data_IF_251041996976
#
_entry.id   IF_251041996976
#
_cell.length_a   1.000
_cell.length_b   1.000
_cell.length_c   1.000
_cell.angle_alpha   90.00
_cell.angle_beta   90.00
_cell.angle_gamma   90.00
#
_symmetry.space_group_name_H-M   'P 1'
#
loop_
_entity.id
_entity.type
_entity.pdbx_description
1 polymer ?
#
# COMPACT_ATOMS: atom_id res chain seq x y z
N UNK A 1 -14.14 13.01 2.24
CA UNK A 1 -13.60 12.10 3.27
C UNK A 1 -13.89 13.21 4.84
N UNK A 2 -14.69 13.98 5.08
CA UNK A 2 -15.55 14.67 6.22
C UNK A 2 -16.52 14.51 6.34
N UNK A 3 -17.48 13.18 5.68
CA UNK A 3 -19.02 13.53 6.29
C UNK A 3 -19.38 12.64 6.85
N UNK A 4 -18.19 11.39 7.44
CA UNK A 4 -17.69 10.23 7.85
C UNK A 4 -18.18 10.47 9.32
N UNK A 5 -17.22 10.90 9.61
CA UNK A 5 -16.40 11.66 10.87
C UNK A 5 -18.04 12.48 11.73
N UNK A 6 -18.60 13.30 10.92
CA UNK A 6 -19.75 13.94 11.89
C UNK A 6 -20.66 12.78 12.02
N UNK A 7 -21.41 12.16 11.24
CA UNK A 7 -22.47 11.38 11.72
C UNK A 7 -22.14 10.42 13.31
N UNK A 8 -20.45 9.75 13.18
CA UNK A 8 -20.31 9.20 14.89
C UNK A 8 -20.39 10.23 15.59
N UNK A 9 -19.97 11.21 15.72
CA UNK A 9 -20.23 12.58 17.10
C UNK A 9 -21.61 12.44 17.54
N UNK A 10 -22.80 12.62 16.24
CA UNK A 10 -23.89 12.95 16.65
C UNK A 10 -24.72 11.38 17.64
N UNK A 11 -24.37 10.15 16.74
CA UNK A 11 -24.66 9.28 17.72
C UNK A 11 -24.23 9.08 18.83
N UNK A 12 -23.06 9.34 19.44
CA UNK A 12 -22.65 9.72 20.68
C UNK A 12 -23.31 10.08 21.43
N UNK A 13 -23.31 11.96 20.92
CA UNK A 13 -23.77 12.83 21.74
C UNK A 13 -25.22 12.41 21.48
N UNK A 14 -25.98 11.75 20.88
CA UNK A 14 -27.76 11.74 21.31
C UNK A 14 -27.87 11.04 22.36
N UNK A 15 -27.00 9.60 22.57
CA UNK A 15 -26.89 8.50 23.45
C UNK A 15 -26.60 8.93 25.07
N UNK A 16 -25.53 9.81 25.14
CA UNK A 16 -25.21 10.25 26.19
C UNK A 16 -26.72 11.33 26.83
N UNK A 17 -27.23 12.30 25.85
CA UNK A 17 -28.03 13.14 25.92
C UNK A 17 -29.16 12.13 26.58
N UNK A 18 -29.67 11.07 26.10
CA UNK A 18 -30.39 10.09 26.43
C UNK A 18 -30.01 9.28 27.91
N UNK A 19 -28.82 9.09 28.29
CA UNK A 19 -28.57 8.93 29.43
C UNK A 19 -28.80 9.63 30.69
N UNK A 20 -28.41 11.05 30.09
CA UNK A 20 -28.27 12.01 30.87
C UNK A 20 -29.54 12.49 31.50
N UNK A 21 -30.70 12.52 30.82
CA UNK A 21 -31.73 12.62 30.54
C UNK A 21 -32.92 11.67 31.54
N UNK A 22 -32.14 10.33 31.66
CA UNK A 22 -33.23 8.97 32.54
C UNK A 22 -32.37 8.92 33.64
N UNK A 23 -31.08 9.28 33.99
CA UNK A 23 -30.74 9.63 34.91
C UNK A 23 -31.50 10.98 36.08
N UNK A 24 -31.85 11.97 35.51
CA UNK A 24 -32.61 13.06 35.89
C UNK A 24 -33.75 12.92 36.03
N UNK A 25 -34.67 12.05 34.95
CA UNK A 25 -35.95 11.38 35.16
C UNK A 25 -36.05 11.13 36.59
N UNK A 26 -35.27 10.00 36.93
CA UNK A 26 -34.94 8.80 37.87
C UNK A 26 -34.64 10.04 39.56
N UNK A 27 -34.13 11.18 39.48
CA UNK A 27 -33.99 11.47 40.60
C UNK A 27 -35.44 12.66 40.92
N UNK A 28 -36.37 12.88 39.63
CA UNK A 28 -37.42 13.36 40.47
C UNK A 28 -38.58 13.21 40.34
N UNK A 29 -38.69 11.33 40.41
CA UNK A 29 -39.96 11.09 40.71
C UNK A 29 -39.85 9.73 41.70
N UNK A 30 -40.23 10.47 43.03
CA UNK A 30 -41.35 9.87 44.02
C UNK A 30 -40.39 8.37 45.14
N UNK A 31 -40.43 9.28 46.13
CA UNK A 31 -40.04 8.72 47.37
C UNK A 31 -40.98 7.55 47.20
N UNK A 32 -41.00 6.51 46.83
CA UNK A 32 -42.04 4.97 47.53
C UNK A 32 -41.00 3.94 46.81
N UNK A 33 -41.00 2.99 48.00
CA UNK A 33 -39.71 1.53 48.02
C UNK A 33 -40.91 0.93 47.15
N UNK A 34 -40.40 0.79 45.80
CA UNK A 34 -40.90 -0.27 45.02
C UNK A 34 -41.02 -2.08 45.05
N UNK A 35 -41.79 -2.54 45.43
CA UNK A 35 -42.25 -3.80 45.70
C UNK A 35 -41.33 -4.66 45.01
N UNK A 36 -41.03 -5.78 45.69
CA UNK A 36 -40.40 -6.78 45.14
C UNK A 36 -40.53 -7.26 43.60
N UNK A 37 -41.55 -7.00 43.20
CA UNK A 37 -42.11 -7.66 41.76
C UNK A 37 -41.79 -6.51 41.28
N UNK A 38 -41.94 -5.45 41.27
CA UNK A 38 -41.02 -3.97 40.96
C UNK A 38 -39.87 -4.10 39.95
N UNK A 39 -38.96 -4.54 41.08
CA UNK A 39 -37.31 -4.87 41.16
C UNK A 39 -37.00 -5.73 40.01
N UNK A 40 -37.72 -7.26 39.94
CA UNK A 40 -37.41 -7.89 39.14
C UNK A 40 -38.23 -7.89 38.13
N UNK A 41 -38.81 -7.13 38.15
CA UNK A 41 -39.23 -6.32 36.54
C UNK A 41 -38.61 -5.84 35.88
N UNK A 42 -37.84 -4.98 36.51
CA UNK A 42 -37.04 -3.71 36.12
C UNK A 42 -35.44 -4.44 35.74
N UNK A 43 -35.11 -5.27 36.99
CA UNK A 43 -34.40 -6.15 36.38
C UNK A 43 -34.34 -7.18 35.08
N UNK A 44 -35.38 -7.57 34.79
CA UNK A 44 -35.38 -8.75 33.77
C UNK A 44 -35.70 -7.79 32.84
N UNK A 45 -35.92 -6.52 32.66
CA UNK A 45 -36.25 -5.64 31.52
C UNK A 45 -34.65 -5.27 30.89
N UNK A 46 -33.92 -4.96 32.09
CA UNK A 46 -32.22 -4.57 32.05
C UNK A 46 -31.53 -5.53 31.10
N UNK A 47 -31.69 -6.89 31.94
CA UNK A 47 -31.07 -8.00 31.47
C UNK A 47 -31.51 -8.41 29.77
N UNK A 48 -32.91 -7.91 29.64
CA UNK A 48 -33.19 -8.45 28.59
C UNK A 48 -32.74 -7.49 27.11
N UNK A 49 -32.65 -6.12 27.54
CA UNK A 49 -31.89 -5.27 26.78
C UNK A 49 -30.37 -5.26 26.62
N UNK A 50 -29.96 -5.82 27.63
CA UNK A 50 -28.58 -6.04 28.02
C UNK A 50 -28.13 -7.00 26.70
N UNK A 51 -28.80 -7.99 26.67
CA UNK A 51 -28.56 -9.03 26.37
C UNK A 51 -29.40 -8.80 24.22
N UNK A 52 -30.24 -8.48 24.37
CA UNK A 52 -30.46 -7.54 23.27
C UNK A 52 -29.58 -6.66 22.06
N UNK A 53 -29.18 -5.53 23.14
CA UNK A 53 -27.97 -4.80 22.54
C UNK A 53 -26.64 -5.66 22.02
N UNK A 54 -26.39 -6.87 23.11
CA UNK A 54 -25.35 -7.29 22.84
C UNK A 54 -25.70 -8.12 21.58
N UNK A 55 -26.90 -8.79 21.42
CA UNK A 55 -26.67 -9.45 19.90
C UNK A 55 -26.93 -9.04 18.82
N UNK A 56 -27.21 -7.37 18.85
CA UNK A 56 -27.41 -6.42 17.81
C UNK A 56 -25.68 -6.12 17.30
N UNK A 57 -24.92 -5.67 18.60
CA UNK A 57 -23.82 -5.46 18.53
C UNK A 57 -23.21 -6.93 17.34
N UNK A 58 -22.79 -7.67 17.83
CA UNK A 58 -22.31 -9.37 17.56
C UNK A 58 -22.91 -9.63 16.21
N UNK A 59 -23.81 -9.34 15.49
CA UNK A 59 -24.25 -9.23 14.37
C UNK A 59 -23.70 -8.16 13.49
N UNK A 60 -23.86 -6.92 13.66
CA UNK A 60 -23.07 -5.76 12.80
C UNK A 60 -21.71 -6.10 13.11
N UNK A 61 -21.08 -6.45 13.79
CA UNK A 61 -19.49 -6.95 13.67
C UNK A 61 -19.30 -7.95 12.93
N UNK A 62 -20.44 -9.11 12.98
CA UNK A 62 -19.37 -9.80 11.29
C UNK A 62 -20.27 -9.89 10.42
N UNK A 63 -21.35 -8.83 9.94
CA UNK A 63 -21.58 -7.96 8.62
C UNK A 63 -20.71 -7.53 7.64
N UNK A 64 -19.52 -7.21 8.47
CA UNK A 64 -18.18 -6.83 8.04
C UNK A 64 -17.26 -7.60 6.91
N UNK A 65 -16.70 -8.71 7.44
CA UNK A 65 -15.63 -9.74 7.55
C UNK A 65 -15.99 -10.72 6.62
N UNK A 66 -17.33 -10.80 5.94
CA UNK A 66 -17.43 -12.01 5.08
C UNK A 66 -18.21 -12.07 3.82
N UNK A 67 -18.41 -10.80 3.62
CA UNK A 67 -19.19 -10.28 2.67
C UNK A 67 -18.76 -10.37 1.11
N UNK A 68 -17.22 -10.72 0.87
CA UNK A 68 -16.75 -11.71 -0.33
C UNK A 68 -16.80 -12.75 -0.35
N UNK A 69 -17.52 -14.04 0.22
CA UNK A 69 -18.24 -15.17 0.16
C UNK A 69 -19.40 -15.02 -0.39
N UNK A 70 -20.17 -14.32 -0.98
CA UNK A 70 -21.20 -14.14 -1.51
C UNK A 70 -20.87 -13.80 -2.96
N UNK A 71 -19.11 -13.93 -3.01
CA UNK A 71 -18.75 -13.59 -4.41
C UNK A 71 -18.97 -15.34 -5.26
N UNK A 72 -18.53 -15.86 -4.03
CA UNK A 72 -19.05 -17.53 -5.08
C UNK A 72 -19.94 -17.81 -4.94
N UNK A 73 -20.68 -17.25 -3.94
CA UNK A 73 -22.60 -17.83 -4.62
C UNK A 73 -22.98 -16.99 -6.18
N UNK A 74 -22.75 -15.81 -6.19
CA UNK A 74 -23.01 -15.16 -7.49
C UNK A 74 -22.09 -16.05 -8.77
N UNK A 75 -20.79 -16.10 -8.67
CA UNK A 75 -20.19 -16.76 -9.67
C UNK A 75 -20.99 -17.76 -9.99
N UNK A 76 -21.00 -18.68 -8.86
CA UNK A 76 -21.94 -20.05 -9.18
C UNK A 76 -23.27 -20.10 -9.71
N UNK A 77 -23.80 -18.84 -10.16
CA UNK A 77 -25.56 -18.89 -10.01
C UNK A 77 -25.63 -18.69 -11.66
N UNK A 78 -24.25 -18.65 -12.43
CA UNK A 78 -24.57 -18.27 -13.73
C UNK A 78 -24.63 -17.52 -14.49
N UNK A 79 -25.11 -16.19 -13.53
CA UNK A 79 -25.84 -14.26 -13.85
C UNK A 79 -24.78 -14.14 -14.52
N UNK A 80 -24.65 -14.00 -15.87
CA UNK A 80 -23.65 -13.24 -16.82
C UNK A 80 -24.43 -12.22 -16.83
N UNK A 81 -23.86 -10.91 -16.69
CA UNK A 81 -24.32 -9.60 -16.91
C UNK A 81 -24.29 -9.27 -18.24
N UNK A 82 -24.89 -8.96 -19.08
CA UNK A 82 -25.52 -8.70 -20.77
C UNK A 82 -24.55 -7.00 -20.89
N UNK A 83 -24.40 -6.54 -19.72
CA UNK A 83 -23.88 -4.68 -20.11
C UNK A 83 -22.57 -4.72 -20.95
N UNK A 84 -22.77 -3.30 -21.21
CA UNK A 84 -21.62 -2.98 -22.27
C UNK A 84 -20.26 -3.19 -21.84
N UNK A 85 -19.30 -4.08 -22.74
CA UNK A 85 -18.07 -4.06 -22.44
C UNK A 85 -17.18 -3.10 -22.70
N UNK A 86 -17.45 -2.25 -22.84
CA UNK A 86 -16.48 -0.67 -22.56
C UNK A 86 -16.00 -0.25 -21.17
N UNK A 87 -15.19 -0.54 -20.95
CA UNK A 87 -15.17 0.80 -19.81
C UNK A 87 -15.65 1.97 -19.84
N UNK A 88 -15.38 2.37 -18.12
CA UNK A 88 -16.66 3.69 -18.17
C UNK A 88 -15.81 4.80 -18.78
N UNK A 89 -16.23 6.13 -19.23
CA UNK A 89 -15.83 7.25 -19.72
C UNK A 89 -14.81 7.35 -18.29
N UNK A 90 -13.89 8.35 -18.55
CA UNK A 90 -12.35 8.13 -17.72
C UNK A 90 -11.52 7.04 -16.93
N UNK A 91 -11.90 5.84 -17.87
CA UNK A 91 -11.19 5.07 -17.39
C UNK A 91 -9.78 5.44 -17.33
N UNK A 92 -8.54 4.83 -16.39
CA UNK A 92 -7.59 5.38 -16.36
C UNK A 92 -6.41 4.19 -17.15
N UNK A 93 -5.99 4.70 -18.18
CA UNK A 93 -5.60 3.61 -18.62
C UNK A 93 -3.74 3.55 -18.33
N UNK A 94 -3.27 2.77 -17.54
CA UNK A 94 -1.70 2.42 -17.03
C UNK A 94 -0.48 1.58 -17.42
N UNK A 95 0.67 2.09 -17.40
CA UNK A 95 1.43 0.94 -17.89
C UNK A 95 2.50 1.52 -16.63
N UNK A 96 3.53 0.71 -15.86
CA UNK A 96 3.98 0.24 -15.06
C UNK A 96 5.78 0.14 -15.23
N UNK A 97 6.54 0.52 -14.05
CA UNK A 97 7.96 0.53 -14.30
C UNK A 97 8.45 0.10 -12.43
N UNK A 98 9.54 -0.36 -12.81
CA UNK A 98 10.59 -0.46 -11.28
C UNK A 98 11.68 0.07 -11.43
N UNK A 99 12.02 1.52 -10.71
CA UNK A 99 13.34 1.98 -11.06
C UNK A 99 14.80 0.77 -11.19
N UNK A 100 14.93 0.25 -10.37
CA UNK A 100 16.27 -0.96 -10.85
C UNK A 100 15.71 -1.60 -11.85
N UNK A 101 14.21 -2.17 -12.58
CA UNK A 101 13.88 -2.88 -13.81
C UNK A 101 14.77 -1.83 -14.99
N UNK A 102 14.49 -0.47 -14.97
CA UNK A 102 14.56 0.59 -16.33
C UNK A 102 15.68 1.31 -15.88
N UNK A 103 15.77 1.94 -15.35
CA UNK A 103 16.81 2.77 -14.99
C UNK A 103 18.52 2.87 -15.27
N UNK A 104 18.82 1.64 -15.14
CA UNK A 104 20.10 1.99 -15.12
C UNK A 104 20.92 2.51 -14.39
N UNK A 105 22.79 2.76 -14.49
CA UNK A 105 23.30 3.63 -14.90
C UNK A 105 23.67 3.61 -13.11
N UNK A 106 23.52 2.04 -12.69
CA UNK A 106 23.94 2.19 -11.17
C UNK A 106 25.29 2.56 -10.85
N UNK A 107 26.20 2.79 -11.12
CA UNK A 107 27.54 3.62 -10.59
C UNK A 107 27.75 5.06 -11.69
N UNK A 108 26.07 5.63 -11.69
CA UNK A 108 26.24 6.89 -11.60
C UNK A 108 26.13 8.17 -10.98
N UNK A 109 25.83 9.26 -10.95
CA UNK A 109 25.66 10.57 -10.10
C UNK A 109 25.63 10.15 -8.78
N UNK A 110 26.87 9.36 -8.21
CA UNK A 110 26.63 8.99 -6.90
C UNK A 110 25.87 7.91 -6.08
N UNK A 111 25.29 7.56 -7.24
CA UNK A 111 24.34 6.68 -6.07
C UNK A 111 25.05 5.71 -5.80
N UNK A 112 24.12 5.41 -4.39
CA UNK A 112 24.47 4.20 -3.47
C UNK A 112 23.86 2.98 -3.77
N UNK A 113 24.42 2.02 -3.41
CA UNK A 113 24.24 0.41 -3.91
C UNK A 113 22.72 0.10 -3.12
N UNK A 114 21.87 -0.58 -3.96
CA UNK A 114 20.62 -1.13 -3.48
C UNK A 114 21.54 -2.09 -2.99
N UNK A 115 20.23 -3.46 -2.66
CA UNK A 115 20.65 -4.92 -1.86
C UNK A 115 20.83 -5.64 -3.63
N UNK A 116 19.76 -5.01 -4.55
CA UNK A 116 19.70 -5.47 -6.28
C UNK A 116 21.39 -5.46 -6.81
N UNK A 117 21.91 -4.30 -6.24
CA UNK A 117 23.44 -4.61 -6.83
C UNK A 117 24.64 -5.44 -6.27
N UNK A 118 23.97 -5.76 -4.71
CA UNK A 118 24.92 -6.45 -4.06
C UNK A 118 24.46 -8.35 -4.52
N UNK A 119 23.01 -8.92 -5.01
CA UNK A 119 22.85 -9.76 -5.33
C UNK A 119 23.65 -10.01 -6.88
N UNK A 120 23.98 -9.47 -7.57
CA UNK A 120 24.78 -8.93 -8.87
C UNK A 120 26.32 -8.64 -8.68
N UNK A 121 26.77 -8.18 -7.90
CA UNK A 121 28.15 -8.09 -7.51
C UNK A 121 28.90 -9.73 -7.75
N UNK A 122 30.04 -9.86 -8.43
CA UNK A 122 30.23 -11.17 -8.12
C UNK A 122 31.31 -11.68 -6.68
N UNK A 123 31.69 -10.38 -6.71
CA UNK A 123 32.26 -10.29 -4.57
C UNK A 123 31.03 -10.52 -4.20
N UNK A 124 30.04 -9.95 -4.23
CA UNK A 124 28.77 -9.81 -3.34
C UNK A 124 28.19 -11.13 -2.01
N UNK A 125 27.80 -10.81 -0.81
CA UNK A 125 27.58 -12.13 -0.25
C UNK A 125 26.67 -12.99 -1.10
N UNK A 126 25.81 -12.44 -1.80
CA UNK A 126 24.42 -13.02 -2.69
C UNK A 126 25.04 -13.37 -3.82
N UNK A 127 25.91 -13.37 -4.22
CA UNK A 127 26.48 -13.70 -6.12
C UNK A 127 25.94 -14.96 -6.05
N UNK A 128 25.49 -15.57 -7.10
CA UNK A 128 24.85 -16.53 -7.66
C UNK A 128 23.65 -16.98 -6.75
N UNK A 129 22.83 -16.11 -6.29
CA UNK A 129 21.42 -16.36 -5.92
C UNK A 129 20.18 -16.20 -6.60
N UNK A 130 20.84 -15.39 -7.16
CA UNK A 130 19.83 -15.16 -8.71
C UNK A 130 19.82 -16.22 -9.38
N UNK A 131 17.99 -16.22 -10.10
CA UNK A 131 17.71 -17.78 -10.88
C UNK A 131 17.98 -17.47 -12.35
N UNK A 132 18.42 -18.12 -12.68
CA UNK A 132 18.96 -18.21 -14.22
C UNK A 132 17.55 -17.82 -14.73
N UNK A 133 17.87 -16.89 -15.96
CA UNK A 133 16.57 -16.76 -16.85
C UNK A 133 16.06 -17.86 -17.11
N UNK A 134 14.47 -18.19 -17.73
CA UNK A 134 14.19 -19.00 -17.81
C UNK A 134 14.09 -19.19 -19.52
N UNK A 135 14.03 -20.41 -20.15
CA UNK A 135 13.86 -20.46 -21.55
C UNK A 135 12.54 -19.79 -22.26
N UNK A 136 12.36 -18.85 -23.25
CA UNK A 136 11.32 -18.78 -23.53
C UNK A 136 11.03 -19.20 -24.90
N UNK A 137 11.29 -20.75 -25.13
CA UNK A 137 11.50 -21.89 -26.40
C UNK A 137 11.62 -23.15 -25.67
N UNK A 138 10.90 -24.19 -25.83
CA UNK A 138 11.53 -25.62 -25.86
C UNK A 138 12.25 -25.56 -25.91
N UNK A 139 13.99 -26.14 -25.97
CA UNK A 139 15.22 -26.71 -26.45
C UNK A 139 15.99 -25.39 -26.20
N UNK A 140 15.52 -24.58 -25.72
CA UNK A 140 16.59 -23.03 -25.62
C UNK A 140 17.33 -23.38 -24.28
N UNK A 141 18.64 -22.87 -24.51
CA UNK A 141 19.26 -23.12 -22.59
C UNK A 141 19.15 -22.23 -21.79
N UNK A 142 18.89 -22.14 -20.88
CA UNK A 142 18.53 -21.30 -19.95
C UNK A 142 19.52 -19.88 -19.70
N UNK A 143 19.28 -18.33 -19.71
CA UNK A 143 20.04 -17.47 -19.77
C UNK A 143 20.81 -17.79 -18.04
N UNK A 144 22.12 -16.61 -18.54
CA UNK A 144 22.82 -16.50 -17.62
C UNK A 144 21.43 -15.35 -16.30
N UNK A 145 21.87 -15.38 -15.50
CA UNK A 145 21.32 -13.94 -14.71
C UNK A 145 21.38 -13.07 -15.12
N UNK A 146 20.31 -12.34 -15.59
CA UNK A 146 20.58 -10.74 -15.92
C UNK A 146 20.53 -9.77 -14.55
N UNK A 147 21.26 -8.91 -14.88
CA UNK A 147 21.68 -7.82 -13.56
C UNK A 147 21.00 -6.77 -14.12
N UNK A 148 20.15 -5.38 -13.18
CA UNK A 148 20.17 -3.98 -14.26
C UNK A 148 20.73 -3.16 -13.93
N UNK A 149 22.25 -3.26 -14.04
CA UNK A 149 23.28 -2.54 -14.31
C UNK A 149 23.05 -1.56 -15.73
N UNK A 150 22.45 -1.69 -16.24
CA UNK A 150 21.65 -0.87 -17.21
C UNK A 150 20.42 -1.14 -17.40
N UNK A 151 19.30 -1.76 -17.34
CA UNK A 151 18.49 -2.04 -17.01
C UNK A 151 18.25 -1.75 -18.77
N UNK A 152 16.54 -0.72 -19.62
CA UNK A 152 16.37 -0.64 -20.59
C UNK A 152 17.38 0.79 -20.58
N UNK A 153 18.51 1.27 -20.01
CA UNK A 153 18.78 2.51 -20.26
C UNK A 153 17.92 3.92 -20.44
N UNK A 154 16.79 3.50 -19.24
CA UNK A 154 15.78 4.47 -19.36
C UNK A 154 16.35 5.94 -18.94
N UNK A 155 16.91 5.70 -17.95
CA UNK A 155 17.95 7.43 -17.36
C UNK A 155 18.42 8.05 -18.85
N UNK A 156 18.43 7.54 -19.79
CA UNK A 156 19.14 8.55 -20.75
C UNK A 156 17.86 8.31 -22.25
N UNK A 157 17.11 7.35 -22.15
CA UNK A 157 16.06 7.18 -23.02
C UNK A 157 14.22 7.60 -22.77
N UNK A 158 14.29 7.73 -21.28
CA UNK A 158 12.73 8.36 -20.99
C UNK A 158 12.20 9.30 -21.90
N UNK A 159 12.44 10.20 -22.60
CA UNK A 159 11.98 10.94 -23.58
C UNK A 159 11.36 10.25 -24.78
N UNK A 160 11.71 9.60 -25.39
CA UNK A 160 11.53 8.58 -26.27
C UNK A 160 10.73 7.43 -25.37
N UNK A 161 10.66 6.71 -24.59
CA UNK A 161 10.16 6.16 -24.08
C UNK A 161 8.53 7.08 -23.43
N UNK A 162 8.48 7.96 -23.11
CA UNK A 162 6.89 8.97 -23.45
C UNK A 162 6.56 9.30 -24.35
N UNK A 163 7.20 9.60 -25.32
CA UNK A 163 6.56 10.32 -26.38
C UNK A 163 5.67 8.55 -26.84
N UNK A 164 6.51 7.46 -26.65
CA UNK A 164 5.85 6.38 -27.29
C UNK A 164 4.54 6.12 -26.06
N UNK A 165 4.96 6.02 -25.33
CA UNK A 165 3.67 5.93 -24.27
C UNK A 165 2.06 6.84 -24.91
N UNK A 166 2.77 8.28 -25.47
CA UNK A 166 1.94 8.85 -25.79
C UNK A 166 1.10 8.65 -26.82
N UNK A 167 1.80 8.33 -27.80
CA UNK A 167 1.46 7.48 -29.47
C UNK A 167 0.10 6.15 -29.09
N UNK A 168 0.39 5.59 -27.50
CA UNK A 168 -0.10 3.82 -27.40
C UNK A 168 -1.43 4.70 -26.62
N UNK A 169 -1.86 6.08 -26.05
CA UNK A 169 -2.77 6.31 -25.84
C UNK A 169 -2.80 6.80 -24.06
N UNK A 170 -1.60 6.29 -23.68
CA UNK A 170 -1.70 6.10 -22.18
C UNK A 170 -2.09 7.10 -21.00
N UNK A 171 -3.03 6.93 -20.26
CA UNK A 171 -3.47 8.16 -19.48
C UNK A 171 -1.97 8.39 -18.68
N UNK A 172 -1.58 7.51 -17.72
CA UNK A 172 -1.21 7.49 -16.68
C UNK A 172 0.38 6.51 -16.63
N UNK A 173 1.38 6.84 -16.15
CA UNK A 173 2.84 5.81 -15.99
C UNK A 173 2.92 5.77 -14.48
N UNK A 174 3.07 4.44 -14.08
CA UNK A 174 3.44 4.26 -12.67
C UNK A 174 5.15 4.04 -12.31
N UNK A 175 5.73 4.67 -11.62
CA UNK A 175 6.94 4.31 -11.77
C UNK A 175 7.15 4.06 -10.03
N UNK A 176 8.57 3.61 -10.03
CA UNK A 176 9.15 3.94 -8.55
C UNK A 176 10.51 5.35 -8.63
N UNK A 177 10.32 5.13 -7.27
CA UNK A 177 11.97 6.48 -7.40
C UNK A 177 12.55 5.67 -6.96
N UNK A 178 14.37 5.62 -6.91
CA UNK A 178 15.55 4.96 -6.71
C UNK A 178 15.57 5.43 -5.01
N UNK A 179 15.68 4.83 -4.54
CA UNK A 179 15.93 5.30 -3.02
C UNK A 179 16.93 5.66 -2.89
N UNK A 180 18.07 4.63 -3.14
CA UNK A 180 19.59 4.93 -3.55
C UNK A 180 20.42 5.92 -4.18
N UNK A 181 19.20 5.62 -5.32
CA UNK A 181 19.50 7.11 -6.30
C UNK A 181 19.36 8.50 -5.58
N UNK A 182 18.06 9.11 -5.21
CA UNK A 182 17.72 9.90 -4.33
C UNK A 182 18.31 10.49 -2.98
N UNK A 183 18.65 9.45 -2.47
CA UNK A 183 19.34 9.30 -0.87
C UNK A 183 20.24 8.88 -1.03
N UNK A 184 21.55 9.48 0.00
CA UNK A 184 23.19 8.73 0.03
C UNK A 184 22.63 8.35 1.76
N UNK A 185 23.68 7.16 2.35
CA UNK A 185 23.78 6.80 3.08
C UNK A 185 25.00 8.11 3.82
N UNK A 186 24.80 8.66 5.38
CA UNK A 186 25.78 9.27 5.89
C UNK A 186 25.92 8.58 7.70
N UNK A 187 27.36 8.03 6.97
CA UNK A 187 27.84 7.22 7.94
C UNK A 187 28.22 7.62 9.17
N UNK A 188 28.09 8.85 8.89
CA UNK A 188 28.65 9.64 10.64
C UNK A 188 27.38 10.28 11.66
N UNK A 189 26.35 10.70 10.50
CA UNK A 189 25.07 11.03 10.88
C UNK A 189 24.11 9.93 10.92
N UNK A 190 24.56 8.65 10.37
CA UNK A 190 23.54 7.38 10.94
C UNK A 190 22.06 7.61 10.23
N UNK A 191 22.52 8.36 8.99
CA UNK A 191 21.22 9.24 8.16
C UNK A 191 21.15 8.75 6.77
N UNK A 192 19.70 9.26 5.95
CA UNK A 192 19.65 8.86 4.82
C UNK A 192 20.01 10.77 4.33
N UNK A 193 20.57 11.47 3.19
CA UNK A 193 20.68 12.67 3.02
C UNK A 193 20.48 12.98 1.49
N UNK A 194 19.97 13.77 1.15
CA UNK A 194 19.78 13.99 -0.18
C UNK A 194 20.80 14.09 -1.14
N UNK A 195 21.00 13.33 -2.56
CA UNK A 195 21.47 13.25 -3.62
C UNK A 195 21.10 14.39 -4.56
N UNK A 196 21.56 15.27 -4.62
CA UNK A 196 21.20 16.14 -5.57
C UNK A 196 21.68 15.93 -7.33
N UNK A 197 22.13 15.01 -7.55
CA UNK A 197 21.99 14.52 -8.95
C UNK A 197 21.30 13.26 -9.57
N UNK A 198 20.33 12.81 -8.14
CA UNK A 198 19.79 11.89 -8.54
C UNK A 198 18.45 12.46 -8.07
N UNK A 199 17.71 13.77 -6.96
CA UNK A 199 17.20 15.06 -7.38
C UNK A 199 16.79 15.42 -9.01
N UNK A 200 18.10 15.97 -9.66
CA UNK A 200 17.74 16.43 -10.63
C UNK A 200 17.33 15.21 -11.76
N UNK A 201 17.39 14.12 -11.46
CA UNK A 201 16.73 13.21 -12.43
C UNK A 201 15.76 13.16 -12.22
N UNK A 202 15.15 12.52 -11.22
CA UNK A 202 13.77 12.38 -11.21
C UNK A 202 13.26 13.93 -11.64
N UNK A 203 13.57 15.37 -11.46
CA UNK A 203 12.77 17.00 -11.85
C UNK A 203 12.99 16.62 -13.24
N UNK A 204 14.07 16.03 -14.21
CA UNK A 204 13.73 15.76 -15.08
C UNK A 204 13.09 15.36 -15.77
N UNK A 205 12.33 14.14 -15.22
CA UNK A 205 12.00 12.87 -15.66
C UNK A 205 10.33 13.25 -15.72
N UNK A 206 9.74 14.20 -14.53
CA UNK A 206 8.74 14.39 -14.09
C UNK A 206 8.30 15.76 -14.85
N UNK A 207 9.38 16.38 -15.24
CA UNK A 207 9.00 17.87 -16.44
C UNK A 207 8.83 16.88 -17.59
N UNK A 208 9.11 15.71 -18.13
CA UNK A 208 9.18 15.29 -19.20
C UNK A 208 7.84 14.51 -19.17
N UNK A 209 7.28 13.42 -18.24
CA UNK A 209 6.10 12.92 -18.00
C UNK A 209 5.27 14.78 -17.95
N UNK A 210 5.31 15.63 -17.85
CA UNK A 210 4.39 16.77 -17.71
C UNK A 210 4.26 17.59 -19.11
N UNK A 211 5.39 17.40 -19.70
CA UNK A 211 5.28 17.46 -21.32
C UNK A 211 4.63 16.64 -22.31
N UNK A 212 4.60 15.53 -21.94
CA UNK A 212 3.58 14.31 -22.47
C UNK A 212 2.52 14.40 -21.96
N UNK A 213 1.77 15.11 -20.94
CA UNK A 213 0.59 15.10 -20.56
C UNK A 213 0.21 13.32 -20.02
N UNK A 214 1.25 12.88 -19.79
CA UNK A 214 1.24 11.61 -18.94
C UNK A 214 1.12 11.66 -17.24
N UNK A 215 0.49 11.40 -16.45
CA UNK A 215 -0.07 11.56 -15.17
C UNK A 215 0.94 10.63 -14.26
N UNK A 216 1.73 11.23 -13.61
CA UNK A 216 2.77 10.10 -12.85
C UNK A 216 2.11 9.70 -11.12
N UNK A 217 2.13 8.04 -11.09
CA UNK A 217 1.68 7.26 -10.32
C UNK A 217 2.97 6.74 -9.79
N UNK A 218 3.54 7.57 -8.33
CA UNK A 218 4.41 7.57 -8.25
C UNK A 218 4.69 6.31 -6.50
N UNK A 219 5.30 5.43 -6.89
CA UNK A 219 5.82 4.10 -5.75
C UNK A 219 7.00 5.11 -5.38
N UNK A 220 6.75 4.92 -3.93
CA UNK A 220 8.09 5.28 -2.83
C UNK A 220 9.27 4.11 -2.63
N UNK A 221 8.66 2.99 -2.78
CA UNK A 221 9.42 2.17 -2.00
C UNK A 221 9.26 0.87 -3.43
N UNK A 222 10.31 -0.05 -3.81
CA UNK A 222 9.69 -0.96 -4.97
C UNK A 222 11.07 -1.94 -4.64
N UNK A 223 11.27 -2.06 -3.46
CA UNK A 223 12.16 -3.35 -3.30
C UNK A 223 13.72 -3.11 -3.73
N UNK A 224 14.17 -1.99 -3.57
CA UNK A 224 15.48 -1.42 -4.34
C UNK A 224 16.15 -0.98 -3.01
N UNK A 225 16.45 -1.47 -1.65
CA UNK A 225 16.48 -1.29 -0.28
C UNK A 225 18.05 -0.45 -0.40
N UNK A 226 18.29 0.68 -0.35
CA UNK A 226 19.76 0.82 0.40
C UNK A 226 20.48 0.15 1.32
N UNK A 227 21.27 -0.93 0.64
CA UNK A 227 22.53 -2.04 1.13
C UNK A 227 23.31 -1.22 2.55
N UNK A 228 23.55 0.27 2.21
CA UNK A 228 24.28 0.68 3.86
C UNK A 228 23.09 0.62 4.53
N UNK A 229 21.68 0.61 4.17
CA UNK A 229 20.77 1.09 5.74
C UNK A 229 20.46 -0.68 6.11
N UNK A 230 20.37 -1.75 4.98
CA UNK A 230 20.37 -3.55 5.80
C UNK A 230 22.07 -3.61 6.21
N UNK A 231 22.58 -3.10 5.78
CA UNK A 231 24.20 -3.28 6.94
C UNK A 231 23.91 -2.74 8.52
N UNK A 232 23.72 -0.98 8.20
CA UNK A 232 23.07 -0.63 9.96
C UNK A 232 22.15 -1.28 10.57
N UNK A 233 20.77 -2.20 9.66
CA UNK A 233 20.09 -2.92 10.76
C UNK A 233 21.03 -4.00 11.35
N UNK A 234 21.58 -4.92 10.40
CA UNK A 234 22.08 -6.48 10.95
C UNK A 234 23.21 -5.92 11.99
N UNK A 235 23.78 -4.49 11.98
CA UNK A 235 24.54 -4.11 13.35
C UNK A 235 23.71 -4.23 14.88
N UNK A 236 22.38 -3.47 14.54
CA UNK A 236 21.57 -3.26 15.65
C UNK A 236 21.24 -4.05 15.87
N UNK A 237 20.92 -5.38 15.19
CA UNK A 237 20.55 -6.35 15.82
C UNK A 237 21.06 -7.40 16.19
N UNK A 238 22.25 -7.58 16.22
CA UNK A 238 23.94 -8.16 16.51
C UNK A 238 23.61 -9.07 14.80
N UNK A 239 24.94 -9.23 14.35
CA UNK A 239 24.86 -10.42 13.49
C UNK A 239 24.95 -11.53 14.04
N UNK A 240 23.91 -12.07 14.37
CA UNK A 240 23.08 -13.66 14.67
C UNK A 240 21.44 -13.46 14.73
N UNK A 241 21.17 -14.59 14.44
CA UNK A 241 19.70 -14.81 14.20
C UNK A 241 18.96 -13.43 13.59
N UNK A 242 18.62 -13.68 12.10
CA UNK A 242 17.27 -13.85 11.36
C UNK A 242 17.65 -14.66 9.81
N UNK A 243 17.59 -16.14 9.52
CA UNK A 243 17.19 -16.32 8.46
C UNK A 243 15.99 -15.80 8.18
N UNK A 244 15.50 -15.30 7.50
CA UNK A 244 14.31 -15.26 6.70
C UNK A 244 14.17 -16.58 5.37
#
# INVERSE_FOLDING_TARGET
>A
VAPLFAAHHHTIKAALLTEMDTQTFMARTTRSCPSRATRTAVGIIMVAFVLLTGVFTYHAIQIGSNRGTLLWTRWNSGRHDSSSKCFPVGFDWAVATAAYQVEGAVSKDHRGRSIWDVCCDPKGPWFGKLKPGVPTAPGQPSLPAVCGDEGINMRYTFEDDFQTMRHMGVDSYRLSISWNRLMLWDAKKKSMVPNPAGIAYYHQLFRSLSRHAIRALVTLYHWDLPYDLYLDTQIKHGAGTTRL
#
